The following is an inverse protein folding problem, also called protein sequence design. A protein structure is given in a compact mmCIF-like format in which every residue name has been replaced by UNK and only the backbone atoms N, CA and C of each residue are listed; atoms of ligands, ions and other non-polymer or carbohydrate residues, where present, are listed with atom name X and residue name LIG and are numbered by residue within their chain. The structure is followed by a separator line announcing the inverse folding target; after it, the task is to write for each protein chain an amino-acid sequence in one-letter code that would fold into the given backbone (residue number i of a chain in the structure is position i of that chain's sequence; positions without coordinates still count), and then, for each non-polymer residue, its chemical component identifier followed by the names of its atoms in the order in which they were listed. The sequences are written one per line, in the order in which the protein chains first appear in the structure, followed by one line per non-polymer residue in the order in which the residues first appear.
data_IF_776032654217
#
_entry.id   IF_776032654217
#
_cell.length_a   1.000
_cell.length_b   1.000
_cell.length_c   1.000
_cell.angle_alpha   90.00
_cell.angle_beta   90.00
_cell.angle_gamma   90.00
#
_symmetry.space_group_name_H-M   'P 1'
#
loop_
_entity.id
_entity.type
_entity.pdbx_description
1 polymer ?
#
# COMPACT_ATOMS: atom_id res chain seq x y z
N UNK A 1 0.15 -11.91 -32.04
CA UNK A 1 1.84 -10.81 -31.74
C UNK A 1 1.33 -9.36 -31.98
N UNK A 2 0.14 -8.62 -31.88
CA UNK A 2 0.11 -7.13 -31.49
C UNK A 2 -0.54 -7.44 -30.15
N UNK A 3 -1.28 -8.13 -28.81
CA UNK A 3 -1.27 -7.91 -27.76
C UNK A 3 0.00 -8.18 -27.20
N UNK A 4 0.74 -8.59 -27.53
CA UNK A 4 2.18 -8.84 -26.70
C UNK A 4 3.04 -7.59 -26.42
N UNK A 5 2.93 -6.80 -28.25
CA UNK A 5 3.85 -5.00 -28.12
C UNK A 5 2.89 -4.42 -27.29
N UNK A 6 1.86 -4.43 -27.23
CA UNK A 6 1.15 -3.41 -25.94
C UNK A 6 1.63 -3.37 -24.98
N UNK A 7 1.45 -4.80 -24.41
CA UNK A 7 2.22 -5.09 -23.06
C UNK A 7 3.78 -4.59 -22.67
N UNK A 8 4.61 -4.61 -23.68
CA UNK A 8 5.57 -4.26 -23.18
C UNK A 8 6.08 -2.40 -23.47
N UNK A 9 4.83 -1.99 -24.00
CA UNK A 9 5.15 -0.40 -24.55
C UNK A 9 4.18 0.32 -23.11
N UNK A 10 3.51 -0.31 -22.22
CA UNK A 10 2.49 -0.53 -21.16
C UNK A 10 3.53 -0.51 -20.28
N UNK A 11 4.67 -1.80 -19.83
CA UNK A 11 5.21 -2.06 -19.27
C UNK A 11 6.71 -0.80 -19.15
N UNK A 12 6.91 -0.03 -20.46
CA UNK A 12 7.60 0.52 -20.52
C UNK A 12 7.81 1.80 -20.26
N UNK A 13 6.27 2.27 -20.41
CA UNK A 13 5.17 3.47 -19.48
C UNK A 13 5.60 3.16 -18.22
N UNK A 14 5.35 2.22 -17.79
CA UNK A 14 4.92 1.80 -16.45
C UNK A 14 6.78 2.60 -15.53
N UNK A 15 7.49 1.79 -16.32
CA UNK A 15 8.82 2.23 -15.77
C UNK A 15 9.29 3.68 -15.94
N UNK A 16 8.75 4.41 -17.18
CA UNK A 16 8.96 5.68 -16.92
C UNK A 16 8.05 6.34 -16.13
N UNK A 17 6.91 6.34 -15.79
CA UNK A 17 5.96 6.85 -14.61
C UNK A 17 6.60 6.08 -13.24
N UNK A 18 7.34 4.85 -12.80
CA UNK A 18 8.27 4.76 -11.83
C UNK A 18 9.24 5.80 -11.69
N UNK A 19 10.38 6.22 -12.50
CA UNK A 19 11.29 6.62 -12.59
C UNK A 19 10.70 8.18 -11.85
N UNK A 20 9.38 8.93 -12.68
CA UNK A 20 8.79 9.99 -11.92
C UNK A 20 8.66 10.06 -10.72
N UNK A 21 8.01 9.45 -9.83
CA UNK A 21 7.31 8.97 -8.71
C UNK A 21 8.57 8.92 -7.86
N UNK A 22 9.51 8.56 -8.09
CA UNK A 22 10.21 8.48 -7.14
C UNK A 22 11.36 9.22 -6.63
N UNK A 23 11.85 10.13 -8.39
CA UNK A 23 12.46 11.45 -8.61
C UNK A 23 11.90 12.60 -7.88
N UNK A 24 10.44 12.31 -8.16
CA UNK A 24 8.79 13.66 -7.98
C UNK A 24 9.52 13.59 -6.48
N UNK A 25 9.07 12.63 -5.84
CA UNK A 25 9.57 12.66 -4.34
C UNK A 25 10.53 12.98 -3.74
N UNK A 26 11.94 12.61 -4.26
CA UNK A 26 13.37 13.05 -3.84
C UNK A 26 13.66 14.71 -3.80
N UNK A 27 13.28 14.90 -5.29
CA UNK A 27 13.84 16.25 -5.31
C UNK A 27 12.18 17.25 -5.36
N UNK A 28 11.22 17.09 -6.07
CA UNK A 28 10.10 17.34 -5.86
C UNK A 28 9.39 17.65 -4.88
N UNK A 29 8.90 16.93 -3.92
CA UNK A 29 7.93 16.79 -2.91
C UNK A 29 8.73 17.14 -1.56
N UNK A 30 10.10 16.32 -1.30
CA UNK A 30 10.40 17.13 -0.50
C UNK A 30 11.28 18.50 0.38
N UNK A 31 10.77 19.36 -1.30
CA UNK A 31 11.48 20.48 -1.35
C UNK A 31 10.34 21.38 -1.24
N UNK A 32 9.12 20.80 -1.41
CA UNK A 32 7.60 21.25 -1.80
C UNK A 32 7.35 21.35 -0.06
N UNK A 33 7.46 20.12 0.78
CA UNK A 33 6.91 20.14 1.70
C UNK A 33 7.54 21.49 2.92
N UNK A 34 9.40 21.10 2.57
CA UNK A 34 9.62 22.26 3.52
C UNK A 34 9.38 23.39 3.09
N UNK A 35 9.04 24.00 1.69
CA UNK A 35 8.29 24.88 1.54
C UNK A 35 7.33 25.47 2.31
N UNK A 36 6.04 24.66 2.39
CA UNK A 36 4.93 24.30 2.79
C UNK A 36 4.99 24.91 4.34
N UNK A 37 5.74 24.41 5.18
CA UNK A 37 6.03 24.17 6.76
C UNK A 37 7.06 24.53 7.33
N UNK A 38 7.73 25.54 7.01
CA UNK A 38 9.19 25.72 6.78
C UNK A 38 9.58 25.35 8.83
N UNK A 39 8.42 25.82 9.67
CA UNK A 39 8.49 24.91 10.97
C UNK A 39 8.72 23.89 11.53
N UNK A 40 7.87 22.87 10.98
CA UNK A 40 7.93 21.66 10.71
C UNK A 40 8.76 20.98 10.54
N UNK A 41 9.29 21.61 9.40
CA UNK A 41 10.30 20.81 8.29
C UNK A 41 11.56 21.17 8.38
N UNK A 42 12.23 22.31 9.47
CA UNK A 42 13.56 22.75 9.63
C UNK A 42 14.66 22.16 8.94
N UNK A 43 14.80 20.68 9.62
CA UNK A 43 15.27 19.78 9.59
C UNK A 43 15.06 18.93 8.04
N UNK A 44 15.75 18.78 7.19
CA UNK A 44 15.30 18.24 6.07
C UNK A 44 15.37 16.04 6.66
N UNK A 45 15.69 15.41 7.95
CA UNK A 45 15.71 14.27 8.50
C UNK A 45 14.39 13.97 8.87
N UNK A 46 13.87 15.35 9.36
CA UNK A 46 12.39 15.40 9.92
C UNK A 46 10.93 15.18 8.87
N UNK A 47 11.42 15.30 7.38
CA UNK A 47 10.66 15.26 6.47
C UNK A 47 9.59 13.93 6.45
N UNK A 48 8.13 13.93 6.24
CA UNK A 48 8.28 12.89 6.16
C UNK A 48 8.52 11.72 5.04
N UNK A 49 8.60 10.03 5.46
CA UNK A 49 9.07 9.25 3.71
C UNK A 49 8.62 8.02 4.15
N UNK A 50 8.07 7.45 2.64
CA UNK A 50 7.26 6.35 2.89
C UNK A 50 9.00 5.39 3.13
N UNK A 51 9.05 4.44 3.87
CA UNK A 51 9.62 3.38 5.35
C UNK A 51 9.64 1.85 3.99
N UNK A 52 8.13 1.25 3.95
CA UNK A 52 7.96 0.04 3.35
C UNK A 52 6.53 0.04 3.24
N UNK A 53 5.66 -0.49 2.30
CA UNK A 53 4.73 -1.35 2.08
C UNK A 53 4.11 -2.36 2.61
N UNK A 54 3.44 -2.95 3.10
CA UNK A 54 3.10 -4.21 3.81
C UNK A 54 1.85 -4.58 3.65
N UNK A 55 1.99 -5.74 2.21
CA UNK A 55 0.98 -6.43 1.97
C UNK A 55 0.74 -7.81 2.61
N UNK A 56 -0.48 -8.13 2.80
CA UNK A 56 -1.20 -8.97 3.45
C UNK A 56 -2.10 -9.69 3.09
N UNK A 57 -2.08 -10.81 2.32
CA UNK A 57 -3.64 -12.11 2.23
C UNK A 57 -4.03 -13.08 3.27
N UNK A 58 -5.13 -13.00 3.84
CA UNK A 58 -5.66 -13.96 4.62
C UNK A 58 -6.25 -15.43 3.92
N UNK A 59 -6.08 -16.27 4.26
CA UNK A 59 -6.82 -17.58 3.02
C UNK A 59 -7.52 -18.14 3.79
N UNK A 60 -6.86 -18.28 4.95
CA UNK A 60 -8.21 -19.05 6.10
C UNK A 60 -7.80 -20.49 5.79
N UNK A 61 -9.16 -21.02 6.28
CA UNK A 61 -9.45 -22.71 5.83
C UNK A 61 -9.21 -22.62 4.40
N UNK A 62 -9.36 -22.22 3.36
CA UNK A 62 -8.76 -21.88 1.80
C UNK A 62 -7.18 -22.66 1.90
N UNK A 63 -6.17 -22.21 2.61
CA UNK A 63 -5.01 -22.65 2.87
C UNK A 63 -4.77 -24.13 3.22
N UNK A 64 -5.04 -24.71 3.57
CA UNK A 64 -6.01 -25.80 4.01
C UNK A 64 -5.41 -26.58 2.25
N UNK A 65 -6.20 -26.47 1.33
CA UNK A 65 -5.49 -27.06 0.17
C UNK A 65 -4.40 -26.45 -0.69
N UNK A 66 -3.84 -27.38 -0.67
CA UNK A 66 -2.01 -26.75 -1.01
C UNK A 66 -2.05 -26.19 -2.72
N UNK A 67 -3.64 -26.32 -3.22
CA UNK A 67 -3.26 -26.12 -4.78
C UNK A 67 -3.77 -25.09 -4.87
N UNK A 68 -4.67 -24.30 -3.84
CA UNK A 68 -5.22 -22.70 -4.03
C UNK A 68 -4.46 -21.95 -3.27
N UNK A 69 -3.64 -22.51 -1.80
CA UNK A 69 -2.23 -21.88 -1.53
C UNK A 69 -0.84 -21.64 -2.89
N UNK A 70 -0.49 -22.77 -3.23
CA UNK A 70 0.17 -22.23 -4.83
C UNK A 70 -0.05 -21.24 -5.78
N UNK A 71 -1.78 -21.53 -5.98
CA UNK A 71 -1.67 -20.47 -7.31
C UNK A 71 -1.85 -19.46 -6.23
N UNK A 72 -2.74 -19.15 -5.46
CA UNK A 72 -2.62 -17.46 -4.23
C UNK A 72 -1.12 -16.93 -4.16
N UNK A 73 -0.01 -17.75 -3.71
CA UNK A 73 1.32 -17.74 -4.11
C UNK A 73 1.75 -16.94 -5.41
N UNK A 74 1.29 -17.72 -6.28
CA UNK A 74 1.50 -17.11 -7.94
C UNK A 74 1.21 -16.23 -8.14
N UNK A 75 0.04 -15.60 -7.93
CA UNK A 75 -1.01 -14.27 -7.87
C UNK A 75 -0.40 -13.08 -7.12
N UNK A 76 -0.12 -13.71 -5.93
CA UNK A 76 0.49 -12.42 -4.86
C UNK A 76 2.19 -12.50 -5.55
N UNK A 77 2.52 -13.29 -6.31
CA UNK A 77 4.31 -12.65 -6.59
C UNK A 77 4.05 -12.02 -8.16
N UNK A 78 2.88 -11.92 -8.98
CA UNK A 78 2.43 -11.37 -9.96
C UNK A 78 2.46 -10.19 -9.56
N UNK A 79 1.39 -9.69 -8.71
CA UNK A 79 1.07 -8.80 -8.42
C UNK A 79 2.56 -7.30 -7.36
N UNK A 80 2.84 -8.46 -7.02
CA UNK A 80 4.02 -7.58 -5.76
C UNK A 80 5.53 -7.80 -6.47
N UNK A 81 5.67 -8.80 -7.85
CA UNK A 81 6.98 -8.55 -8.38
C UNK A 81 8.18 -9.49 -7.04
N UNK A 82 7.46 -9.76 -6.01
CA UNK A 82 8.47 -10.52 -4.71
C UNK A 82 7.54 -11.42 -4.19
N UNK A 83 8.71 -13.09 -4.06
CA UNK A 83 8.18 -13.96 -3.52
C UNK A 83 7.37 -13.86 -2.32
N UNK A 84 5.69 -13.84 -1.71
CA UNK A 84 5.57 -13.33 -0.74
C UNK A 84 5.88 -14.46 0.83
N UNK A 85 5.82 -13.97 1.91
CA UNK A 85 6.31 -15.18 3.21
C UNK A 85 5.12 -15.68 3.51
N UNK A 86 4.95 -17.39 3.31
CA UNK A 86 3.86 -17.88 3.92
C UNK A 86 3.61 -17.81 5.40
N UNK A 87 2.45 -17.12 6.00
CA UNK A 87 2.15 -17.30 7.38
C UNK A 87 1.49 -18.33 8.16
N UNK A 88 2.07 -19.12 9.34
CA UNK A 88 1.74 -19.88 9.56
C UNK A 88 0.93 -19.40 11.20
N UNK A 89 0.09 -20.45 11.68
CA UNK A 89 -0.64 -20.45 12.78
C UNK A 89 0.35 -20.13 13.95
N UNK A 90 0.13 -19.72 15.19
CA UNK A 90 1.23 -19.85 16.35
C UNK A 90 0.55 -20.32 17.76
N UNK A 91 -0.82 -20.60 17.60
CA UNK A 91 -1.56 -21.76 18.14
C UNK A 91 -2.60 -22.33 18.10
N UNK A 92 -3.10 -23.51 18.47
CA UNK A 92 -4.15 -23.86 17.60
C UNK A 92 -5.22 -23.45 18.11
N UNK A 93 -6.35 -23.32 17.37
CA UNK A 93 -7.78 -22.71 17.86
C UNK A 93 -8.95 -23.49 16.92
N UNK A 94 -9.51 -24.55 18.32
CA UNK A 94 -10.63 -25.25 17.96
C UNK A 94 -11.98 -24.69 16.96
N UNK A 95 -12.12 -23.65 17.65
CA UNK A 95 -13.49 -23.48 17.46
C UNK A 95 -13.09 -22.55 15.32
N UNK A 96 -12.40 -22.97 14.93
CA UNK A 96 -11.62 -22.31 13.78
C UNK A 96 -11.03 -23.64 13.28
N UNK A 97 -11.25 -24.27 13.83
CA UNK A 97 -10.51 -25.46 12.95
C UNK A 97 -8.59 -25.74 12.43
N UNK A 98 -8.06 -24.73 13.69
CA UNK A 98 -7.09 -24.43 12.98
C UNK A 98 -6.14 -24.91 14.40
N UNK A 99 -5.18 -25.79 13.34
CA UNK A 99 -3.82 -26.51 14.10
C UNK A 99 -2.41 -25.18 14.04
N UNK A 100 -1.70 -25.85 15.73
CA UNK A 100 -0.04 -25.24 15.43
C UNK A 100 0.64 -25.54 13.94
N UNK A 101 1.47 -24.67 13.70
CA UNK A 101 1.75 -24.67 12.23
C UNK A 101 1.06 -25.10 10.75
N UNK A 102 -0.24 -24.67 11.02
CA UNK A 102 -1.21 -24.49 9.72
C UNK A 102 -0.59 -23.20 9.02
N UNK A 103 -0.58 -23.38 7.36
CA UNK A 103 -0.32 -22.23 6.62
C UNK A 103 -1.58 -21.57 6.65
N UNK A 104 -2.11 -20.40 6.79
CA UNK A 104 -3.30 -19.25 6.91
C UNK A 104 -2.60 -17.94 6.09
N UNK A 105 -1.87 -18.01 5.55
CA UNK A 105 -1.79 -16.49 4.75
C UNK A 105 -0.79 -16.03 4.32
N UNK A 106 -0.29 -15.06 3.22
CA UNK A 106 0.87 -14.69 2.87
C UNK A 106 0.82 -13.10 3.06
N UNK A 107 2.36 -13.02 3.13
CA UNK A 107 3.24 -11.56 3.81
C UNK A 107 3.95 -11.36 2.76
N UNK A 108 4.08 -10.27 2.25
CA UNK A 108 5.01 -9.37 1.27
C UNK A 108 4.96 -8.00 1.94
N UNK A 109 6.56 -7.64 1.92
CA UNK A 109 7.26 -6.51 2.67
C UNK A 109 8.27 -5.69 1.44
N UNK A 110 7.31 -4.66 0.73
CA UNK A 110 8.22 -4.30 -0.61
C UNK A 110 8.82 -2.66 0.05
N UNK A 111 10.08 -2.19 -0.32
CA UNK A 111 11.09 -1.49 -0.20
C UNK A 111 11.81 -1.08 -1.39
N UNK A 112 12.22 0.26 -1.24
CA UNK A 112 13.13 0.69 -2.54
C UNK A 112 12.42 0.69 -3.61
N UNK A 113 13.01 0.22 -4.37
CA UNK A 113 12.11 0.84 -5.82
C UNK A 113 10.97 -0.18 -6.36
N UNK A 114 11.00 -1.82 -5.62
CA UNK A 114 10.10 -2.49 -5.79
C UNK A 114 8.26 -1.13 -4.86
N UNK A 115 8.87 -0.98 -3.67
CA UNK A 115 8.07 -0.36 -3.34
C UNK A 115 7.30 1.10 -4.00
N UNK A 116 7.88 1.39 -4.58
CA UNK A 116 7.37 2.72 -5.38
C UNK A 116 6.42 2.47 -6.51
N UNK A 117 7.46 1.18 -7.13
CA UNK A 117 6.90 0.33 -8.17
C UNK A 117 5.14 0.28 -7.98
N UNK A 118 4.89 -0.62 -6.91
CA UNK A 118 3.74 -0.66 -6.32
C UNK A 118 3.08 0.14 -6.26
N UNK A 119 3.39 1.26 -5.30
CA UNK A 119 2.53 2.55 -4.97
C UNK A 119 2.06 2.75 -6.75
N UNK A 120 2.96 3.30 -7.51
CA UNK A 120 2.52 3.64 -9.26
C UNK A 120 1.50 3.09 -9.76
N UNK A 121 1.46 1.87 -9.35
CA UNK A 121 0.64 0.66 -10.12
C UNK A 121 -0.79 0.76 -9.00
N UNK A 122 -0.53 1.00 -8.09
CA UNK A 122 -1.74 1.12 -6.80
C UNK A 122 -2.49 2.66 -7.69
N UNK A 123 -2.08 3.76 -7.53
CA UNK A 123 -2.28 4.73 -7.96
C UNK A 123 -2.75 5.05 -9.48
N UNK A 124 -2.02 5.03 -10.70
CA UNK A 124 -2.64 5.09 -12.06
C UNK A 124 -3.41 3.89 -12.45
N UNK A 125 -3.14 2.34 -12.08
CA UNK A 125 -4.02 1.47 -12.68
C UNK A 125 -5.47 1.04 -11.57
N UNK A 126 -4.68 0.22 -10.27
CA UNK A 126 -5.50 -0.24 -9.56
C UNK A 126 -6.83 0.89 -9.27
N UNK A 127 -6.63 1.96 -8.44
CA UNK A 127 -7.64 2.52 -7.92
C UNK A 127 -8.69 3.29 -8.93
N UNK A 128 -7.92 3.07 -10.41
CA UNK A 128 -9.21 3.48 -11.78
C UNK A 128 -9.90 2.77 -11.69
N UNK A 129 -9.50 1.30 -11.56
CA UNK A 129 -10.36 0.34 -12.10
C UNK A 129 -11.47 -0.04 -10.64
N UNK A 130 -11.51 0.58 -9.91
CA UNK A 130 -12.37 -0.09 -8.56
C UNK A 130 -13.84 0.92 -9.54
N UNK A 131 -14.69 -0.13 -9.21
CA UNK A 131 -16.12 0.23 -9.17
C UNK A 131 -16.36 1.54 -8.45
N UNK A 132 -17.30 2.24 -8.35
CA UNK A 132 -18.18 3.51 -7.88
C UNK A 132 -16.50 4.29 -6.40
N UNK A 133 -16.00 4.33 -6.87
CA UNK A 133 -14.48 4.66 -6.26
C UNK A 133 -14.22 6.03 -6.20
N UNK A 134 -14.87 5.87 -3.91
CA UNK A 134 -15.54 7.63 -3.84
C UNK A 134 -14.09 7.77 -3.16
N UNK A 135 -13.02 7.22 -3.14
CA UNK A 135 -11.40 8.29 -2.61
C UNK A 135 -11.54 6.96 -0.98
N UNK A 136 -10.51 6.89 -0.75
CA UNK A 136 -9.97 6.35 0.94
C UNK A 136 -9.97 7.14 2.15
N UNK A 137 -10.79 6.70 2.90
CA UNK A 137 -11.40 7.26 4.06
C UNK A 137 -9.80 7.55 5.01
N UNK A 138 -9.78 9.05 5.17
CA UNK A 138 -8.55 9.60 6.12
C UNK A 138 -8.38 9.08 7.57
N UNK A 139 -9.61 8.05 8.00
CA UNK A 139 -9.69 7.46 9.21
C UNK A 139 -8.99 6.53 9.65
N UNK A 140 -8.69 5.47 7.92
CA UNK A 140 -7.93 5.01 8.26
C UNK A 140 -6.31 4.98 8.88
N UNK A 141 -5.74 6.49 9.05
CA UNK A 141 -4.45 6.66 9.99
C UNK A 141 -4.46 5.96 11.23
N UNK A 142 -2.89 5.08 11.67
CA UNK A 142 -2.97 4.90 12.77
C UNK A 142 -2.43 5.96 13.68
N UNK A 143 -2.29 5.58 14.95
CA UNK A 143 -1.71 6.88 16.14
C UNK A 143 -0.12 7.09 15.58
N UNK A 144 0.75 5.72 14.82
CA UNK A 144 1.76 6.37 14.07
C UNK A 144 1.78 6.68 13.11
N UNK A 145 0.83 7.59 12.15
CA UNK A 145 0.95 8.41 11.18
C UNK A 145 1.00 7.14 9.89
N UNK A 146 1.10 5.43 10.06
CA UNK A 146 0.52 4.67 8.61
C UNK A 146 -0.40 4.75 8.39
N UNK A 147 -0.72 4.31 7.26
CA UNK A 147 -1.90 4.49 6.68
C UNK A 147 -2.49 3.12 5.94
N UNK A 148 -3.38 2.78 6.62
CA UNK A 148 -4.75 0.63 6.05
C UNK A 148 -5.12 0.95 5.36
N UNK A 149 -5.16 0.20 4.17
CA UNK A 149 -6.88 0.09 3.50
C UNK A 149 -6.62 -1.33 3.09
N UNK A 150 -7.80 -1.80 2.63
CA UNK A 150 -8.05 -3.40 2.04
C UNK A 150 -9.05 -2.82 0.57
N UNK A 151 -8.37 -3.73 -0.12
CA UNK A 151 -9.26 -3.92 -1.80
C UNK A 151 -9.70 -5.64 -1.37
N UNK A 152 -11.29 -5.51 -2.18
CA UNK A 152 -11.88 -6.38 -1.56
C UNK A 152 -11.92 -7.36 -2.25
N UNK A 153 -10.98 -7.26 -3.65
CA UNK A 153 -10.97 -8.28 -4.85
C UNK A 153 -9.43 -8.12 -5.22
N UNK A 154 -8.93 -9.17 -5.65
CA UNK A 154 -7.86 -9.35 -6.59
C UNK A 154 -7.91 -8.81 -8.33
N UNK A 155 -8.95 -8.94 -8.36
CA UNK A 155 -8.93 -8.62 -9.70
C UNK A 155 -9.00 -7.16 -10.67
N UNK A 156 -8.82 -6.39 -9.50
CA UNK A 156 -8.53 -4.49 -9.97
C UNK A 156 -7.05 -4.94 -10.60
N UNK A 157 -6.05 -5.87 -10.06
CA UNK A 157 -4.54 -5.67 -10.27
C UNK A 157 -4.92 -6.36 -11.79
N UNK A 158 -4.00 -5.44 -13.18
CA UNK A 158 -4.37 -5.61 -14.42
C UNK A 158 -3.65 -7.30 -15.10
N UNK A 159 -2.38 -7.84 -13.98
CA UNK A 159 -1.46 -8.61 -14.14
C UNK A 159 -2.29 -10.36 -13.49
N UNK A 160 -3.78 -9.53 -13.59
CA UNK A 160 -4.39 -11.08 -13.02
C UNK A 160 -5.62 -11.38 -14.11
N UNK A 161 -5.24 -12.51 -14.34
CA UNK A 161 -6.65 -12.97 -15.51
C UNK A 161 -7.28 -13.71 -14.90
N UNK A 162 -8.75 -13.30 -15.36
CA UNK A 162 -10.21 -13.79 -14.40
C UNK A 162 -9.82 -15.67 -14.84
N UNK A 163 -9.17 -16.04 -15.38
CA UNK A 163 -9.15 -17.09 -15.90
C UNK A 163 -8.47 -18.44 -14.44
N UNK A 164 -7.35 -17.31 -14.13
CA UNK A 164 -6.56 -17.93 -13.12
C UNK A 164 -6.95 -17.76 -11.86
N UNK A 165 -8.02 -17.33 -11.37
CA UNK A 165 -8.58 -17.40 -10.28
C UNK A 165 -9.91 -18.23 -9.93
N UNK A 166 -9.11 -19.33 -8.97
CA UNK A 166 -10.39 -19.77 -7.97
C UNK A 166 -11.30 -18.95 -7.53
N UNK A 167 -10.50 -18.25 -6.38
CA UNK A 167 -11.41 -17.93 -5.42
C UNK A 167 -11.17 -16.16 -5.24
N UNK A 168 -12.17 -15.60 -5.03
CA UNK A 168 -12.36 -13.95 -5.32
C UNK A 168 -11.52 -13.82 -3.46
N UNK A 169 -10.12 -13.18 -3.31
CA UNK A 169 -9.49 -12.97 -1.86
C UNK A 169 -9.24 -11.20 -2.19
N UNK A 170 -9.88 -11.04 -0.78
CA UNK A 170 -9.30 -9.21 -0.27
C UNK A 170 -7.66 -9.79 -0.16
N UNK A 171 -6.75 -8.15 -0.10
CA UNK A 171 -5.73 -8.34 0.48
C UNK A 171 -5.73 -6.32 0.85
N UNK A 172 -4.96 -6.68 2.63
CA UNK A 172 -4.74 -5.55 3.18
C UNK A 172 -3.44 -5.13 3.19
N UNK A 173 -3.32 -3.36 2.80
CA UNK A 173 -2.33 -2.79 2.13
C UNK A 173 -1.72 -1.80 3.70
N UNK A 174 -0.58 -1.93 4.08
CA UNK A 174 -0.31 -0.85 4.94
C UNK A 174 0.75 0.16 4.70
N UNK A 175 0.95 1.11 4.46
CA UNK A 175 1.60 2.27 4.18
C UNK A 175 2.60 2.45 5.30
N UNK A 176 3.61 1.83 5.15
CA UNK A 176 4.42 2.71 6.77
C UNK A 176 5.12 3.72 6.36
N UNK A 177 4.92 4.98 7.41
CA UNK A 177 5.87 6.24 6.78
C UNK A 177 6.40 6.73 8.07
N UNK A 178 7.87 7.02 7.61
CA UNK A 178 8.21 7.46 8.81
C UNK A 178 8.26 8.93 8.93
N UNK A 179 7.95 9.67 9.77
CA UNK A 179 7.48 10.94 10.36
C UNK A 179 7.99 11.32 11.51
N UNK A 180 9.33 11.75 11.80
CA UNK A 180 10.48 11.64 13.19
C UNK A 180 9.31 13.19 13.73
N UNK A 181 8.49 13.31 14.16
CA UNK A 181 7.21 14.24 14.66
C UNK A 181 8.43 14.71 16.09
N UNK A 182 8.82 16.21 16.17
CA UNK A 182 9.21 16.74 17.47
C UNK A 182 9.09 15.94 18.55
N UNK A 183 9.80 16.36 19.98
CA UNK A 183 9.11 15.67 21.11
C UNK A 183 7.78 16.17 21.89
N UNK A 184 7.10 17.03 21.03
CA UNK A 184 6.34 18.07 21.85
C UNK A 184 4.93 16.90 21.78
N UNK A 185 3.90 17.47 22.84
CA UNK A 185 2.81 16.59 23.16
C UNK A 185 1.81 16.73 22.37
N UNK A 186 1.95 17.13 21.48
CA UNK A 186 0.85 16.96 20.49
C UNK A 186 1.44 15.53 19.24
N UNK A 187 1.92 14.88 19.30
CA UNK A 187 3.05 13.79 18.63
C UNK A 187 2.42 12.75 17.73
N UNK A 188 0.66 12.64 18.22
CA UNK A 188 0.18 11.98 17.39
C UNK A 188 -0.43 12.60 15.94
N UNK A 189 -1.38 13.53 16.58
CA UNK A 189 -1.26 14.34 15.53
C UNK A 189 -0.91 14.65 14.31
N UNK A 190 0.35 15.66 14.83
CA UNK A 190 1.55 15.87 13.85
C UNK A 190 1.68 14.66 13.48
N UNK A 191 2.02 13.15 13.65
CA UNK A 191 2.39 12.21 12.42
C UNK A 191 1.35 11.96 11.19
N UNK A 192 -0.04 12.12 12.13
CA UNK A 192 -0.96 11.99 10.92
C UNK A 192 -1.66 13.04 9.84
N UNK A 193 -1.05 14.19 10.51
CA UNK A 193 -1.14 15.42 9.80
C UNK A 193 0.23 15.19 8.55
N UNK A 194 1.27 15.17 9.16
CA UNK A 194 2.59 14.25 8.35
C UNK A 194 2.29 13.71 7.23
N UNK A 195 1.94 12.16 7.81
CA UNK A 195 1.34 11.13 6.88
C UNK A 195 0.42 11.56 5.49
N UNK A 196 -0.78 12.42 6.08
CA UNK A 196 -2.03 13.09 5.21
C UNK A 196 -1.28 14.20 3.85
N UNK A 197 -0.18 14.40 4.52
CA UNK A 197 0.09 16.12 3.87
C UNK A 197 0.89 15.00 2.49
N UNK A 198 2.15 14.32 3.53
CA UNK A 198 2.93 13.21 2.25
C UNK A 198 2.20 12.68 1.27
N UNK A 199 0.83 11.62 1.60
CA UNK A 199 0.18 10.77 0.63
C UNK A 199 -0.46 11.98 -0.20
N UNK A 200 -0.82 13.15 0.17
CA UNK A 200 -1.32 14.04 -1.06
C UNK A 200 -0.35 14.46 -2.11
N UNK A 201 0.75 14.72 -1.32
CA UNK A 201 2.11 15.00 -2.71
C UNK A 201 1.92 13.92 -3.26
N UNK A 202 1.57 12.58 -3.30
CA UNK A 202 1.84 11.82 -3.86
C UNK A 202 0.75 11.10 -4.67
N UNK A 203 -0.34 12.00 -4.79
CA UNK A 203 -1.29 11.57 -5.57
C UNK A 203 -2.32 10.82 -4.85
N UNK A 204 -2.08 10.48 -3.93
CA UNK A 204 -2.95 8.99 -3.24
C UNK A 204 -4.52 9.82 -3.38
N UNK A 205 -5.90 9.32 -3.93
CA UNK A 205 -6.65 9.41 -3.65
C UNK A 205 -7.24 9.43 -2.04
N UNK A 206 -7.02 10.20 -1.61
CA UNK A 206 -7.57 10.66 -0.02
C UNK A 206 -9.21 11.45 -0.35
N UNK A 207 -9.77 10.87 0.31
CA UNK A 207 -11.41 11.49 0.55
C UNK A 207 -11.32 12.32 2.11
N UNK A 208 -11.29 13.81 1.48
CA UNK A 208 -11.24 14.74 2.77
C UNK A 208 -12.55 15.03 3.26
N UNK A 209 -13.42 14.23 3.17
CA UNK A 209 -14.60 15.03 3.69
C UNK A 209 -14.60 15.34 5.57
N UNK A 210 -14.43 17.02 5.03
CA UNK A 210 -14.86 17.74 6.21
C UNK A 210 -13.15 17.09 7.67
N UNK A 211 -12.07 16.24 7.47
CA UNK A 211 -11.40 16.22 8.46
C UNK A 211 -9.90 17.18 8.97
N UNK A 212 -10.03 18.31 7.79
CA UNK A 212 -9.12 19.27 8.07
C UNK A 212 -9.48 20.20 8.58
N UNK A 213 -10.36 20.66 8.99
CA UNK A 213 -11.29 21.56 9.77
C UNK A 213 -11.10 21.44 10.65
N UNK A 214 -11.17 20.23 11.23
CA UNK A 214 -10.96 19.76 12.58
C UNK A 214 -9.89 20.11 13.08
N UNK A 215 -8.66 20.16 12.16
CA UNK A 215 -7.15 19.89 12.84
C UNK A 215 -6.51 21.78 12.12
N UNK A 216 -7.34 22.31 11.22
CA UNK A 216 -6.67 23.53 10.88
C UNK A 216 -6.73 25.12 11.70
N UNK A 217 -7.11 24.74 13.22
CA UNK A 217 -7.49 25.66 14.09
C UNK A 217 -6.50 25.27 15.41
N UNK A 218 -5.38 24.86 15.37
CA UNK A 218 -4.61 24.87 16.44
C UNK A 218 -3.04 24.66 15.94
#
# INVERSE_FOLDING_TARGET
NMRSQNSLEEIAELYGLLENIKKEYEYGIRSALRKSNPELFSNPHTIPKLKKISINRGLGLAAQNTNILKKSVNEFTKITGQKPLITKAKKAVAGFKIREDMELGLVSTLRGEKMYSFLTKLIFFTFAQIRDFRGLSVRSFDKAGNYTFSLKEQLIFPEIEYDEVDQIQGLSITLVLDSSAPKSRSKTVNRVLNGMVLLKFLRFPLNDCGYYDKYSSF
#
